data_IF_848722329989
#
_entry.id   IF_848722329989
#
_cell.length_a   1.000
_cell.length_b   1.000
_cell.length_c   1.000
_cell.angle_alpha   90.00
_cell.angle_beta   90.00
_cell.angle_gamma   90.00
#
_symmetry.space_group_name_H-M   'P 1'
#
loop_
_entity.id
_entity.type
_entity.pdbx_description
1 polymer ?
#
# COMPACT_ATOMS: atom_id res chain seq x y z
N UNK A 1 11.53 -40.45 -50.33
CA UNK A 1 10.48 -40.23 -49.67
C UNK A 1 11.05 -40.31 -48.01
N UNK A 2 10.04 -39.67 -47.68
CA UNK A 2 10.15 -38.68 -46.74
C UNK A 2 10.95 -39.13 -45.59
N UNK A 3 11.89 -38.02 -44.79
CA UNK A 3 12.60 -38.14 -43.33
C UNK A 3 11.33 -37.48 -42.57
N UNK A 4 10.08 -37.99 -41.18
CA UNK A 4 9.85 -37.39 -40.71
C UNK A 4 10.52 -36.57 -39.67
N UNK A 5 10.16 -35.64 -39.74
CA UNK A 5 10.67 -34.25 -38.80
C UNK A 5 9.59 -34.44 -37.22
N UNK A 6 9.90 -35.39 -36.28
CA UNK A 6 9.59 -35.74 -35.27
C UNK A 6 10.05 -34.18 -34.15
N UNK A 7 9.01 -32.73 -34.18
CA UNK A 7 9.23 -31.96 -33.24
C UNK A 7 8.94 -32.41 -31.56
N UNK A 8 10.44 -32.44 -31.12
CA UNK A 8 10.03 -32.41 -29.68
C UNK A 8 9.12 -31.18 -28.88
N UNK A 9 7.99 -30.84 -28.42
CA UNK A 9 7.24 -29.90 -27.64
C UNK A 9 7.47 -29.99 -26.40
N UNK A 10 8.98 -29.07 -25.86
CA UNK A 10 9.29 -29.33 -24.68
C UNK A 10 8.59 -27.81 -23.76
N UNK A 11 6.62 -28.28 -23.59
CA UNK A 11 5.94 -27.82 -22.75
C UNK A 11 6.90 -27.27 -21.44
N UNK A 12 7.39 -26.36 -21.29
CA UNK A 12 7.88 -25.86 -20.29
C UNK A 12 6.33 -25.78 -19.33
N UNK A 13 5.72 -25.82 -18.74
CA UNK A 13 4.76 -25.51 -17.49
C UNK A 13 5.67 -24.39 -16.88
N UNK A 14 5.28 -23.49 -16.96
CA UNK A 14 5.33 -21.86 -16.45
C UNK A 14 5.02 -21.96 -15.41
N UNK A 15 5.08 -22.89 -14.35
CA UNK A 15 5.55 -22.31 -12.87
C UNK A 15 5.69 -21.02 -12.95
N UNK A 16 4.22 -20.60 -13.16
CA UNK A 16 4.32 -19.07 -12.17
C UNK A 16 4.91 -18.80 -10.76
N UNK A 17 6.15 -18.63 -10.73
CA UNK A 17 6.63 -18.60 -9.58
C UNK A 17 5.44 -17.70 -8.72
N UNK A 18 4.48 -17.95 -7.98
CA UNK A 18 3.86 -17.26 -6.88
C UNK A 18 4.75 -16.17 -6.13
N UNK A 19 5.32 -15.47 -6.30
CA UNK A 19 6.11 -14.74 -5.89
C UNK A 19 5.81 -14.34 -4.77
N UNK A 20 6.36 -14.92 -3.37
CA UNK A 20 5.49 -14.44 -2.15
C UNK A 20 5.57 -13.31 -1.91
N UNK A 21 4.60 -12.44 -1.80
CA UNK A 21 4.71 -10.88 -2.07
C UNK A 21 4.70 -10.85 -0.05
N UNK A 22 5.51 -10.28 0.18
CA UNK A 22 5.94 -10.01 1.55
C UNK A 22 4.34 -8.83 2.17
N UNK A 23 4.12 -8.15 1.18
CA UNK A 23 3.59 -7.36 1.67
C UNK A 23 1.96 -8.01 1.74
N UNK A 24 1.27 -8.55 1.03
CA UNK A 24 0.04 -9.52 1.42
C UNK A 24 -0.06 -10.06 2.44
N UNK A 25 -1.75 -9.25 3.39
CA UNK A 25 -1.85 -9.41 4.33
C UNK A 25 -2.27 -7.88 4.92
N UNK A 26 -2.88 -8.11 6.17
CA UNK A 26 -3.32 -7.20 6.86
C UNK A 26 -2.29 -6.29 7.85
N UNK A 27 -1.82 -4.95 7.82
CA UNK A 27 -0.92 -4.24 8.53
C UNK A 27 -1.61 -3.19 9.22
N UNK A 28 -1.04 -3.02 10.81
CA UNK A 28 -1.72 -1.75 11.53
C UNK A 28 -0.82 -1.76 11.97
N UNK A 29 -0.94 0.18 12.33
CA UNK A 29 0.29 1.07 12.99
C UNK A 29 -0.77 1.93 13.91
N UNK A 30 -0.35 2.42 15.10
CA UNK A 30 -0.34 3.00 16.06
C UNK A 30 0.61 4.16 16.43
N UNK A 31 -0.06 5.08 16.18
CA UNK A 31 1.01 6.41 16.60
C UNK A 31 0.15 7.67 17.03
N UNK A 32 1.05 8.91 17.62
CA UNK A 32 0.29 9.85 18.12
C UNK A 32 0.42 11.04 16.94
N UNK A 33 -0.67 11.51 16.18
CA UNK A 33 -0.47 12.68 15.41
C UNK A 33 0.06 14.08 16.03
N UNK A 34 0.67 14.68 15.79
CA UNK A 34 1.12 16.04 16.07
C UNK A 34 -0.61 16.84 15.67
N UNK A 35 -1.53 16.82 15.03
CA UNK A 35 -2.53 17.73 15.06
C UNK A 35 -3.87 16.99 14.92
N UNK A 36 -3.65 15.64 15.39
CA UNK A 36 -4.94 14.46 15.12
C UNK A 36 -5.18 13.91 16.70
N UNK A 37 -3.96 13.90 17.11
CA UNK A 37 -3.66 13.15 18.66
C UNK A 37 -4.09 11.61 17.92
N UNK A 38 -4.00 10.54 18.59
CA UNK A 38 -3.96 8.97 18.84
C UNK A 38 -4.36 8.64 17.94
N UNK A 39 -3.86 7.92 16.76
CA UNK A 39 -3.98 7.47 15.39
C UNK A 39 -3.95 6.15 14.57
N UNK A 40 -4.65 6.05 14.42
CA UNK A 40 -4.28 4.24 14.01
C UNK A 40 -4.75 3.88 12.26
N UNK A 41 -3.81 3.13 11.82
CA UNK A 41 -3.97 3.03 10.60
C UNK A 41 -4.01 1.80 10.09
N UNK A 42 -5.01 1.19 9.45
CA UNK A 42 -4.67 -0.38 8.81
C UNK A 42 -4.53 -0.30 7.08
N UNK A 43 -3.50 -0.75 6.80
CA UNK A 43 -3.27 -1.06 5.40
C UNK A 43 -3.88 -2.60 4.81
N UNK A 44 -4.56 -2.52 4.15
CA UNK A 44 -4.94 -3.83 3.70
C UNK A 44 -4.28 -4.25 2.31
N UNK A 45 -3.24 -5.30 1.83
CA UNK A 45 -2.63 -5.48 0.59
C UNK A 45 -3.07 -6.62 -0.47
N UNK A 46 -3.41 -7.37 -1.19
CA UNK A 46 -4.22 -8.15 -1.41
C UNK A 46 -3.19 -7.81 -2.48
N UNK A 47 -3.05 -10.20 -3.54
CA UNK A 47 -2.47 -10.55 -4.34
C UNK A 47 -2.29 -10.17 -5.24
N UNK A 48 -3.46 -9.42 -5.28
CA UNK A 48 -3.94 -8.95 -7.29
C UNK A 48 -3.36 -7.29 -7.22
N UNK A 49 -2.21 -6.91 -6.15
CA UNK A 49 -1.69 -5.88 -6.27
C UNK A 49 -2.42 -4.76 -6.32
N UNK A 50 -3.98 -4.91 -5.55
CA UNK A 50 -4.61 -3.80 -4.96
C UNK A 50 -4.81 -3.65 -2.88
N UNK A 51 -4.83 -2.34 -3.18
CA UNK A 51 -4.66 -2.13 -1.49
C UNK A 51 -6.07 -1.08 -1.35
N UNK A 52 -6.03 -1.20 0.13
CA UNK A 52 -6.78 -0.31 1.14
C UNK A 52 -6.07 0.58 2.31
N UNK A 53 -6.15 1.49 2.35
CA UNK A 53 -6.20 2.12 3.71
C UNK A 53 -7.53 2.86 4.33
N UNK A 54 -7.36 2.40 5.95
CA UNK A 54 -8.25 3.05 6.82
C UNK A 54 -7.43 3.92 7.50
N UNK A 55 -7.74 5.03 8.55
CA UNK A 55 -6.92 5.99 9.13
C UNK A 55 -8.80 6.52 9.71
N UNK A 56 -7.83 6.07 11.36
CA UNK A 56 -9.17 6.82 12.21
C UNK A 56 -8.31 7.26 13.31
N UNK A 57 -8.79 8.70 13.37
CA UNK A 57 -8.07 9.42 14.66
C UNK A 57 -9.30 9.98 15.80
N UNK A 58 -8.83 10.27 17.32
CA UNK A 58 -8.88 10.55 18.12
C UNK A 58 -10.03 11.59 18.36
N UNK A 59 -10.02 12.52 17.48
CA UNK A 59 -11.03 13.62 16.64
C UNK A 59 -11.82 13.47 16.31
N UNK A 60 -12.13 11.73 15.83
CA UNK A 60 -13.45 11.58 14.95
C UNK A 60 -13.26 11.38 13.98
N UNK A 61 -11.88 12.08 12.76
CA UNK A 61 -11.76 12.29 11.85
C UNK A 61 -11.57 10.25 11.17
N UNK A 62 -12.23 10.42 9.97
CA UNK A 62 -12.02 8.47 9.19
C UNK A 62 -11.82 9.14 7.74
N UNK A 63 -10.47 8.17 7.58
CA UNK A 63 -10.35 8.51 6.37
C UNK A 63 -10.11 6.97 5.53
N UNK A 64 -10.64 6.61 4.44
CA UNK A 64 -10.45 6.02 4.06
C UNK A 64 -9.90 5.97 2.01
N UNK A 65 -8.44 5.20 1.39
CA UNK A 65 -7.88 5.39 0.50
C UNK A 65 -7.86 3.90 -0.22
N UNK A 66 -8.32 3.50 -1.13
CA UNK A 66 -8.80 2.74 -2.01
C UNK A 66 -7.46 2.82 -3.12
N UNK A 67 -6.89 1.69 -3.51
CA UNK A 67 -5.89 1.99 -4.62
C UNK A 67 -5.10 0.66 -5.20
N UNK A 68 -4.58 0.86 -5.83
CA UNK A 68 -3.31 0.32 -5.95
C UNK A 68 -1.71 -0.09 -5.58
N UNK A 69 -1.15 -1.14 -5.57
CA UNK A 69 0.15 -1.16 -5.06
C UNK A 69 1.21 -1.84 -6.03
N UNK A 70 2.62 -1.43 -5.86
CA UNK A 70 3.19 -1.71 -6.76
C UNK A 70 4.99 -1.53 -5.89
N UNK A 71 5.63 -2.97 -5.89
CA UNK A 71 7.39 -2.94 -6.02
C UNK A 71 7.72 -2.18 -7.35
N UNK A 72 8.29 -0.99 -7.24
CA UNK A 72 8.70 -0.28 -8.51
C UNK A 72 10.25 -0.57 -8.65
N UNK A 73 11.27 -0.88 -7.74
CA UNK A 73 12.35 -1.76 -7.02
C UNK A 73 12.38 -2.01 -5.94
N UNK A 74 13.03 -3.34 -5.14
CA UNK A 74 13.34 -3.35 -4.70
C UNK A 74 13.61 -2.27 -3.19
N UNK A 75 12.74 -2.50 -2.50
CA UNK A 75 13.21 -1.48 -1.30
C UNK A 75 11.86 -0.21 -1.49
N UNK A 76 11.92 -0.12 -2.86
CA UNK A 76 10.58 1.29 -2.91
C UNK A 76 9.50 0.46 -3.37
N UNK A 77 8.20 0.84 -2.45
CA UNK A 77 6.80 0.63 -2.96
C UNK A 77 6.42 1.97 -2.89
N UNK A 78 5.13 2.04 -4.31
CA UNK A 78 4.54 2.99 -4.76
C UNK A 78 3.16 2.51 -4.65
N UNK A 79 2.19 3.45 -4.14
CA UNK A 79 1.17 2.98 -3.68
C UNK A 79 0.22 4.09 -4.59
N UNK A 80 -0.85 3.76 -5.82
CA UNK A 80 -1.74 4.72 -6.61
C UNK A 80 -3.04 4.78 -5.95
N UNK A 81 -3.23 6.14 -5.58
CA UNK A 81 -4.75 5.97 -5.46
C UNK A 81 -5.66 6.25 -6.30
N UNK A 82 -7.01 5.67 -6.04
CA UNK A 82 -8.18 6.02 -6.62
C UNK A 82 -9.23 6.50 -6.31
N UNK A 83 -8.74 8.22 -6.65
CA UNK A 83 -9.17 9.33 -6.03
C UNK A 83 -11.21 9.27 -6.08
N UNK A 84 -11.36 8.29 -7.08
CA UNK A 84 -13.26 8.13 -7.53
C UNK A 84 -13.34 7.26 -6.22
N UNK A 85 -12.77 6.65 -5.11
CA UNK A 85 -13.42 5.79 -4.64
C UNK A 85 -13.12 6.14 -3.12
N UNK A 86 -11.77 7.31 -3.00
CA UNK A 86 -11.36 7.88 -1.58
C UNK A 86 -12.68 8.42 -0.06
N UNK A 87 -12.18 8.67 0.56
CA UNK A 87 -13.44 8.96 1.13
C UNK A 87 -12.40 9.52 2.33
N UNK A 88 -13.00 11.03 3.09
CA UNK A 88 -14.07 12.33 2.82
C UNK A 88 -13.81 12.63 1.53
N UNK A 89 -14.95 13.25 0.76
CA UNK A 89 -14.32 13.77 -0.34
C UNK A 89 -14.13 15.24 -0.12
N UNK A 90 -14.48 15.75 0.94
CA UNK A 90 -14.44 17.39 1.59
C UNK A 90 -14.09 17.28 2.89
N UNK A 91 -13.58 18.59 3.01
CA UNK A 91 -13.07 19.18 4.53
C UNK A 91 -14.36 20.02 4.79
N UNK A 92 -15.67 19.66 6.05
CA UNK A 92 -15.96 20.90 5.93
C UNK A 92 -15.76 21.49 7.14
N UNK A 93 -16.15 22.75 7.26
CA UNK A 93 -15.74 24.21 8.65
C UNK A 93 -16.42 24.97 8.77
N UNK A 94 -16.87 26.32 9.44
CA UNK A 94 -17.60 27.36 9.59
C UNK A 94 -17.88 27.88 8.33
N UNK A 95 -16.67 27.84 7.39
CA UNK A 95 -16.65 28.62 5.91
C UNK A 95 -17.31 27.67 5.30
N UNK A 96 -17.91 26.50 5.19
CA UNK A 96 -18.46 25.43 4.30
C UNK A 96 -17.23 24.40 3.96
N UNK A 97 -17.59 23.68 2.98
CA UNK A 97 -16.93 22.41 2.46
C UNK A 97 -16.02 22.44 1.47
N UNK A 98 -14.88 22.25 1.89
CA UNK A 98 -13.70 22.29 0.35
C UNK A 98 -13.71 20.70 -0.02
N UNK A 99 -13.23 20.54 -1.69
CA UNK A 99 -12.72 19.50 -1.83
C UNK A 99 -11.52 19.07 -1.18
N UNK A 100 -11.53 17.41 -0.72
CA UNK A 100 -9.63 17.64 -0.36
C UNK A 100 -9.22 16.48 -1.69
N UNK A 101 -8.03 16.70 -2.05
CA UNK A 101 -6.88 16.29 -3.28
C UNK A 101 -5.95 15.35 -2.04
N UNK A 102 -6.18 14.29 -2.50
CA UNK A 102 -5.06 13.01 -1.46
C UNK A 102 -4.09 13.06 -3.04
N UNK A 103 -2.71 13.20 -2.77
CA UNK A 103 -1.54 12.69 -3.53
C UNK A 103 -1.56 11.60 -4.37
N UNK A 104 -1.39 12.21 -5.95
CA UNK A 104 -1.99 11.10 -6.76
C UNK A 104 -0.44 10.20 -6.85
N UNK A 105 -0.40 9.13 -6.05
CA UNK A 105 0.91 8.34 -5.93
C UNK A 105 1.41 8.75 -5.17
N UNK A 106 2.05 8.07 -3.96
CA UNK A 106 2.61 8.32 -2.71
C UNK A 106 4.02 6.48 -2.75
N UNK A 107 5.46 7.92 -3.00
CA UNK A 107 6.46 6.17 -2.39
C UNK A 107 7.13 6.62 -1.94
N UNK A 108 7.48 5.33 -0.74
CA UNK A 108 8.08 4.89 0.36
C UNK A 108 9.26 4.13 -0.02
N UNK A 109 10.04 4.63 0.85
CA UNK A 109 11.18 3.26 1.20
C UNK A 109 10.24 2.37 2.45
N UNK A 110 10.63 1.35 1.68
CA UNK A 110 10.02 -0.27 2.50
C UNK A 110 11.49 -0.93 3.37
N UNK A 111 10.63 -1.23 4.26
CA UNK A 111 11.83 -2.69 4.80
C UNK A 111 11.09 -3.62 5.72
N UNK A 112 11.26 -4.69 5.46
CA UNK A 112 10.65 -5.74 6.35
C UNK A 112 12.00 -6.00 7.78
N UNK A 113 12.06 -5.64 9.20
CA UNK A 113 12.91 -6.13 10.12
C UNK A 113 12.85 -7.73 9.93
N UNK A 114 11.45 -8.13 10.34
CA UNK A 114 11.12 -9.22 10.68
C UNK A 114 9.51 -9.70 9.25
N UNK A 115 9.09 -10.88 9.58
CA UNK A 115 8.07 -11.10 8.42
C UNK A 115 6.68 -10.44 9.01
N UNK A 116 6.43 -9.92 10.38
CA UNK A 116 5.37 -9.25 11.42
C UNK A 116 5.30 -7.64 11.02
N UNK A 117 6.29 -7.20 10.42
CA UNK A 117 7.05 -6.13 10.66
C UNK A 117 7.39 -5.32 9.18
N UNK A 118 6.39 -3.99 8.84
CA UNK A 118 6.48 -3.57 8.00
C UNK A 118 6.91 -2.09 8.54
N UNK A 119 8.24 -1.29 8.30
CA UNK A 119 8.30 0.01 7.96
C UNK A 119 8.34 0.66 6.76
N UNK A 120 7.62 1.60 6.72
CA UNK A 120 6.81 2.40 5.62
C UNK A 120 7.83 4.10 5.91
N UNK A 121 8.96 4.14 4.96
CA UNK A 121 8.86 6.13 5.19
C UNK A 121 8.56 6.68 3.61
N UNK A 122 8.20 7.55 3.85
CA UNK A 122 7.56 8.77 3.13
C UNK A 122 8.77 9.22 2.24
N UNK A 123 8.73 8.91 0.71
CA UNK A 123 10.22 9.26 0.15
C UNK A 123 10.37 10.95 -0.19
N UNK A 124 9.24 11.36 0.04
CA UNK A 124 9.24 12.77 -0.12
C UNK A 124 9.87 13.67 1.37
N UNK A 125 9.82 12.73 2.30
CA UNK A 125 10.34 13.20 3.49
C UNK A 125 11.81 12.85 4.21
N UNK A 126 12.82 14.22 4.76
CA UNK A 126 14.22 13.06 5.17
C UNK A 126 14.42 12.16 5.73
N UNK A 127 15.39 11.61 5.48
CA UNK A 127 15.42 10.44 6.22
C UNK A 127 15.49 9.86 7.60
N UNK A 128 14.70 9.37 8.18
CA UNK A 128 14.11 9.03 9.35
C UNK A 128 13.10 9.93 9.86
N UNK A 129 12.59 10.26 9.03
CA UNK A 129 11.79 11.33 9.20
C UNK A 129 10.29 10.49 8.93
N UNK A 130 9.03 10.91 8.86
CA UNK A 130 8.06 10.43 8.39
C UNK A 130 7.80 8.47 8.08
N UNK A 131 8.37 8.36 9.44
CA UNK A 131 8.57 6.85 9.49
C UNK A 131 7.19 5.77 10.04
N UNK A 132 6.91 5.24 9.47
CA UNK A 132 5.57 4.44 10.28
C UNK A 132 5.63 3.04 10.18
N UNK A 133 5.90 2.65 11.35
CA UNK A 133 5.97 1.06 12.10
C UNK A 133 4.39 0.28 11.76
N UNK A 134 4.13 -0.81 11.01
CA UNK A 134 2.81 -1.58 11.26
C UNK A 134 3.23 -3.05 11.64
N UNK A 135 2.23 -3.43 12.43
CA UNK A 135 2.55 -4.68 12.49
C UNK A 135 1.45 -5.63 11.96
N UNK A 136 2.13 -6.70 11.44
CA UNK A 136 1.03 -7.81 10.60
C UNK A 136 -0.02 -7.97 11.66
N UNK A 137 -1.28 -8.73 11.09
CA UNK A 137 -2.29 -8.85 12.24
C UNK A 137 -3.11 -10.21 11.63
N UNK A 138 -3.30 -10.09 10.03
CA UNK A 138 -3.81 -11.19 9.28
C UNK A 138 -2.63 -11.58 7.97
#
# INVERSE_FOLDING_TARGET
MARVMTAFFLGILALGLAQNNAFVGVWEARYNDPNFGPTYVQMVFQPNGNYSQETRTQAGGYVYIPGRYRVVQQGVLRLDIDQRNVYPKEFCGPLGCNPIRYPDGETYYYRFPDRNTLVLQLASCPPGQCVITYRRTR
#
